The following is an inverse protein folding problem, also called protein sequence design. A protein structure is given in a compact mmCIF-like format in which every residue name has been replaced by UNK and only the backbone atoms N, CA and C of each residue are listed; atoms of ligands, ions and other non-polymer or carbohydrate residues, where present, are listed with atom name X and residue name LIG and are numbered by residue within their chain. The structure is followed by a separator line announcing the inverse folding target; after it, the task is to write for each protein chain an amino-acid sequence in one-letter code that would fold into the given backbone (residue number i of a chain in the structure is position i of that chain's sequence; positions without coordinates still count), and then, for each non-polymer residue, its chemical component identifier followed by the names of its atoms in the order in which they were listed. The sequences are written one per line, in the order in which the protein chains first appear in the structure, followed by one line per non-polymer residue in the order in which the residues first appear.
data_IF_025086309930
#
_entry.id   IF_025086309930
#
_cell.length_a   1.000
_cell.length_b   1.000
_cell.length_c   1.000
_cell.angle_alpha   90.00
_cell.angle_beta   90.00
_cell.angle_gamma   90.00
#
_symmetry.space_group_name_H-M   'P 1'
#
loop_
_entity.id
_entity.type
_entity.pdbx_description
1 polymer ?
#
# COMPACT_ATOMS: atom_id res chain seq x y z
N UNK A 1 -3.76 -11.27 -20.25
CA UNK A 1 -4.62 -11.94 -19.17
C UNK A 1 -4.86 -10.61 -18.56
N UNK A 2 -5.21 -10.14 -17.85
CA UNK A 2 -6.16 -8.85 -16.72
C UNK A 2 -5.56 -9.35 -15.34
N UNK A 3 -4.70 -8.82 -15.17
CA UNK A 3 -4.65 -9.49 -13.32
C UNK A 3 -5.29 -8.80 -11.99
N UNK A 4 -5.93 -9.77 -11.51
CA UNK A 4 -6.84 -9.26 -10.79
C UNK A 4 -6.40 -9.06 -9.62
N UNK A 5 -6.99 -8.15 -8.38
CA UNK A 5 -6.84 -7.45 -7.13
C UNK A 5 -6.28 -8.86 -6.12
N UNK A 6 -6.70 -9.67 -6.46
CA UNK A 6 -6.12 -11.23 -5.83
C UNK A 6 -4.87 -11.73 -5.75
N UNK A 7 -4.62 -11.36 -7.35
CA UNK A 7 -3.44 -11.82 -8.15
C UNK A 7 -2.55 -11.03 -7.81
N UNK A 8 -2.72 -9.67 -7.61
CA UNK A 8 -1.76 -8.81 -7.05
C UNK A 8 -1.38 -8.69 -6.01
N UNK A 9 -2.49 -9.11 -4.85
CA UNK A 9 -2.31 -9.67 -3.55
C UNK A 9 -0.96 -10.79 -3.29
N UNK A 10 -1.48 -11.68 -4.20
CA UNK A 10 -0.77 -12.80 -3.80
C UNK A 10 0.49 -12.35 -4.62
N UNK A 11 1.19 -12.12 -5.24
CA UNK A 11 2.80 -11.38 -6.03
C UNK A 11 2.92 -10.65 -4.94
N UNK A 12 2.53 -9.67 -4.36
CA UNK A 12 2.93 -8.69 -3.18
C UNK A 12 3.77 -9.28 -2.14
N UNK A 13 2.71 -10.92 -1.55
CA UNK A 13 3.36 -11.42 -0.73
C UNK A 13 4.67 -12.52 -0.91
N UNK A 14 4.35 -13.32 -1.98
CA UNK A 14 5.48 -13.68 -2.88
C UNK A 14 6.84 -13.06 -2.84
N UNK A 15 6.70 -12.21 -2.94
CA UNK A 15 8.03 -11.29 -2.83
C UNK A 15 8.89 -11.03 -1.31
N UNK A 16 7.42 -10.10 -0.99
CA UNK A 16 7.42 -9.81 0.84
C UNK A 16 8.39 -11.20 1.29
N UNK A 17 7.74 -12.21 1.47
CA UNK A 17 8.47 -13.85 1.68
C UNK A 17 10.13 -13.59 1.27
N UNK A 18 9.98 -13.76 0.62
CA UNK A 18 11.71 -13.95 -0.21
C UNK A 18 12.57 -12.93 0.15
N UNK A 19 12.20 -11.30 0.29
CA UNK A 19 12.80 -10.36 1.17
C UNK A 19 12.91 -10.86 2.40
N UNK A 20 12.02 -11.12 3.52
CA UNK A 20 12.42 -11.16 4.51
C UNK A 20 13.22 -12.09 4.91
N UNK A 21 12.99 -13.56 4.09
CA UNK A 21 13.60 -14.73 3.89
C UNK A 21 14.99 -14.00 4.40
N UNK A 22 15.71 -13.62 3.06
CA UNK A 22 16.81 -12.43 2.78
C UNK A 22 17.06 -11.79 3.97
N UNK A 23 16.57 -10.74 4.58
CA UNK A 23 16.98 -9.83 5.38
C UNK A 23 16.79 -10.58 7.12
N UNK A 24 16.41 -11.93 7.68
CA UNK A 24 16.35 -11.88 8.35
C UNK A 24 17.91 -12.37 9.21
N UNK A 25 18.92 -13.20 8.77
CA UNK A 25 19.84 -13.69 9.07
C UNK A 25 21.24 -12.37 8.87
N UNK A 26 20.28 -11.55 8.14
CA UNK A 26 21.79 -9.84 7.83
C UNK A 26 21.37 -9.07 9.47
N UNK A 27 19.87 -8.46 9.78
CA UNK A 27 19.63 -7.71 10.58
C UNK A 27 19.09 -8.28 11.97
N UNK A 28 18.89 -9.56 12.19
CA UNK A 28 18.48 -10.30 13.43
C UNK A 28 17.29 -10.15 13.44
N UNK A 29 16.56 -9.35 12.98
CA UNK A 29 14.81 -8.79 12.78
C UNK A 29 14.24 -8.67 11.26
N UNK A 30 13.37 -9.60 11.32
CA UNK A 30 12.70 -9.39 9.95
C UNK A 30 11.78 -7.83 10.05
N UNK A 31 10.47 -8.11 9.22
CA UNK A 31 9.84 -6.82 8.87
C UNK A 31 8.82 -7.80 9.35
N UNK A 32 8.01 -7.50 10.71
CA UNK A 32 7.13 -8.38 11.20
C UNK A 32 5.70 -7.23 11.44
N UNK A 33 4.52 -7.68 11.56
CA UNK A 33 3.34 -6.52 11.66
C UNK A 33 3.32 -5.64 11.99
N UNK A 34 4.24 -5.61 13.15
CA UNK A 34 4.23 -3.67 13.73
C UNK A 34 4.92 -2.71 13.30
N UNK A 35 6.55 -3.69 12.82
CA UNK A 35 7.37 -2.88 11.39
C UNK A 35 6.18 -2.66 9.92
N UNK A 36 5.74 -3.32 9.75
CA UNK A 36 4.52 -3.12 8.22
C UNK A 36 3.70 -1.94 8.79
N UNK A 37 3.04 -1.68 9.80
CA UNK A 37 2.13 -1.30 9.69
C UNK A 37 3.12 0.48 10.42
N UNK A 38 4.15 0.48 10.99
CA UNK A 38 5.34 1.71 10.68
C UNK A 38 4.98 2.61 9.32
N UNK A 39 5.63 1.19 8.41
CA UNK A 39 5.84 1.59 7.43
C UNK A 39 4.95 2.34 6.23
N UNK A 40 3.55 1.49 6.76
CA UNK A 40 2.68 2.45 6.32
C UNK A 40 1.85 3.43 6.55
N UNK A 41 2.81 3.92 8.07
CA UNK A 41 2.63 5.54 8.47
C UNK A 41 3.14 6.40 7.44
N UNK A 42 4.40 5.70 6.62
CA UNK A 42 5.52 6.69 5.92
C UNK A 42 5.42 6.91 4.79
N UNK A 43 4.75 5.80 4.33
CA UNK A 43 3.96 5.77 3.11
C UNK A 43 3.33 6.93 2.90
N UNK A 44 2.13 6.40 3.97
CA UNK A 44 0.89 7.39 3.95
C UNK A 44 1.42 9.00 4.42
N UNK A 45 2.76 8.92 5.24
CA UNK A 45 2.83 11.13 5.15
C UNK A 45 3.37 11.44 3.93
N UNK A 46 4.82 10.15 2.87
CA UNK A 46 4.85 10.32 1.26
C UNK A 46 3.61 10.77 0.44
N UNK A 47 2.31 10.17 0.17
CA UNK A 47 1.72 10.25 -0.21
C UNK A 47 0.84 11.68 0.43
N UNK A 48 0.93 12.08 1.59
CA UNK A 48 0.00 13.15 1.72
C UNK A 48 1.12 14.40 1.16
N UNK A 49 2.67 14.38 1.41
CA UNK A 49 3.38 15.03 0.72
C UNK A 49 3.31 15.36 -0.78
N UNK A 50 3.11 14.34 -1.27
CA UNK A 50 2.97 14.30 -2.76
C UNK A 50 1.78 15.27 -3.18
N UNK A 51 0.83 14.91 -2.41
CA UNK A 51 -0.94 15.68 -2.62
C UNK A 51 -0.60 16.87 -2.52
N UNK A 52 0.52 17.55 -1.13
CA UNK A 52 0.28 19.19 -1.16
C UNK A 52 1.02 19.72 -2.36
N UNK A 53 1.87 18.60 -2.81
CA UNK A 53 3.17 19.73 -3.76
C UNK A 53 2.05 19.72 -4.85
N UNK A 54 1.11 18.80 -5.78
CA UNK A 54 0.22 18.97 -6.58
C UNK A 54 -0.57 19.97 -6.44
N UNK A 55 -0.81 20.12 -5.34
CA UNK A 55 -2.01 21.11 -4.86
C UNK A 55 -1.24 22.49 -4.72
N UNK A 56 -0.21 22.40 -4.97
CA UNK A 56 0.95 24.14 -4.94
C UNK A 56 0.80 24.85 -3.56
N UNK A 57 0.54 23.67 -2.53
CA UNK A 57 1.18 23.57 -1.30
C UNK A 57 2.57 23.56 -0.68
N UNK A 58 3.32 23.28 -1.80
CA UNK A 58 4.68 23.43 -1.59
C UNK A 58 5.17 24.73 -1.86
N UNK A 59 7.16 24.91 -1.62
CA UNK A 59 7.77 25.60 -2.85
C UNK A 59 7.58 25.26 -3.77
N UNK A 60 8.30 26.23 -5.05
CA UNK A 60 7.67 25.58 -6.38
C UNK A 60 9.37 25.09 -6.46
N UNK A 61 10.44 24.96 -5.53
CA UNK A 61 11.63 24.50 -6.26
C UNK A 61 11.86 23.06 -5.53
N UNK A 62 10.51 22.39 -5.05
CA UNK A 62 9.95 20.91 -4.52
C UNK A 62 8.94 21.05 -5.31
N UNK A 63 9.20 20.54 -6.65
CA UNK A 63 7.89 19.97 -7.82
C UNK A 63 7.81 18.78 -7.32
N UNK A 64 6.57 18.48 -6.94
CA UNK A 64 5.85 16.75 -6.69
C UNK A 64 5.02 16.45 -7.83
N UNK A 65 5.70 15.49 -8.66
CA UNK A 65 4.87 14.79 -9.89
C UNK A 65 3.71 13.89 -9.58
N UNK A 66 3.11 13.84 -11.09
CA UNK A 66 1.72 12.69 -10.73
C UNK A 66 2.24 11.32 -10.87
N UNK A 67 3.77 10.98 -11.30
CA UNK A 67 4.36 9.98 -11.18
C UNK A 67 5.08 9.43 -9.55
N UNK A 68 5.38 10.52 -8.72
CA UNK A 68 6.01 10.74 -7.26
C UNK A 68 4.41 10.09 -6.94
N UNK A 69 3.31 10.45 -6.51
CA UNK A 69 2.20 10.00 -6.17
C UNK A 69 1.98 8.88 -6.56
N UNK A 70 2.32 8.17 -8.01
CA UNK A 70 1.53 7.05 -7.98
C UNK A 70 2.66 6.11 -7.77
N UNK A 71 4.26 6.54 -7.25
CA UNK A 71 4.83 5.76 -7.02
C UNK A 71 4.24 5.36 -5.06
N UNK A 72 3.84 6.19 -4.47
CA UNK A 72 3.67 6.45 -3.28
C UNK A 72 2.70 5.62 -3.00
N UNK A 73 1.48 5.68 -3.54
CA UNK A 73 -0.04 5.15 -3.44
C UNK A 73 0.63 3.74 -3.60
N UNK A 74 1.57 3.25 -5.03
CA UNK A 74 1.87 1.65 -4.97
C UNK A 74 2.37 1.45 -3.66
N UNK A 75 3.68 1.64 -3.09
CA UNK A 75 3.85 1.24 -1.82
C UNK A 75 3.19 1.30 -0.91
N UNK A 76 2.10 2.23 -0.66
CA UNK A 76 1.30 2.46 0.77
C UNK A 76 0.20 0.95 -0.17
N UNK A 77 0.03 0.47 -1.36
CA UNK A 77 -0.61 -0.16 -1.69
C UNK A 77 -0.18 -1.94 -1.23
N UNK A 78 0.94 -2.12 -1.41
CA UNK A 78 2.09 -3.08 -1.44
C UNK A 78 2.10 -3.46 -0.16
N UNK A 79 2.31 -2.50 0.98
CA UNK A 79 2.22 -2.57 2.66
C UNK A 79 0.75 -3.78 2.54
N UNK A 80 -0.06 -2.92 2.17
CA UNK A 80 -2.13 -3.41 2.68
C UNK A 80 -1.87 -4.52 2.08
N UNK A 81 -1.46 -5.29 0.80
CA UNK A 81 -1.45 -6.87 0.46
C UNK A 81 -1.25 -7.10 1.29
N UNK A 82 0.48 -7.31 1.82
CA UNK A 82 1.34 -8.09 2.35
C UNK A 82 0.47 -7.98 3.73
N UNK A 83 0.38 -7.09 4.35
CA UNK A 83 -0.62 -7.12 5.71
C UNK A 83 -1.72 -8.08 5.41
N UNK A 84 -3.09 -7.79 4.22
CA UNK A 84 -3.81 -8.73 4.25
C UNK A 84 -3.87 -10.12 4.44
N UNK A 85 -2.32 -10.73 3.27
CA UNK A 85 -1.85 -12.32 2.93
C UNK A 85 -1.51 -12.67 4.41
N UNK A 86 -0.65 -11.59 5.30
CA UNK A 86 -0.18 -12.06 6.63
C UNK A 86 -1.34 -12.38 7.65
N UNK A 87 -2.77 -11.26 7.83
CA UNK A 87 -3.80 -11.78 8.24
C UNK A 87 -4.77 -13.16 8.00
N UNK A 88 -4.67 -13.55 6.38
CA UNK A 88 -4.92 -14.55 5.57
C UNK A 88 -6.86 -14.03 5.40
N UNK A 89 -7.03 -12.56 4.96
CA UNK A 89 -7.80 -11.50 4.08
C UNK A 89 -7.65 -12.13 2.95
N UNK A 90 -8.59 -12.16 2.54
CA UNK A 90 -9.34 -12.25 0.80
C UNK A 90 -9.97 -10.69 0.42
N UNK A 91 -8.88 -9.64 0.16
CA UNK A 91 -8.80 -8.49 0.41
C UNK A 91 -10.10 -7.71 -0.97
N UNK A 92 -10.30 -8.70 -1.83
CA UNK A 92 -10.89 -8.31 -3.16
C UNK A 92 -12.40 -8.57 -2.83
N UNK A 93 -12.91 -9.40 -2.28
CA UNK A 93 -13.94 -9.95 -1.75
C UNK A 93 -14.42 -8.70 -0.66
N UNK A 94 -12.99 -8.21 0.06
CA UNK A 94 -13.93 -7.30 0.94
C UNK A 94 -14.03 -5.85 0.54
N UNK A 95 -13.03 -5.54 -0.38
CA UNK A 95 -13.10 -4.52 -1.06
C UNK A 95 -14.21 -4.30 -1.83
N UNK A 96 -14.93 -5.48 -2.12
CA UNK A 96 -15.82 -5.48 -3.48
C UNK A 96 -16.78 -5.26 -2.63
N UNK A 97 -17.68 -5.55 -1.45
CA UNK A 97 -18.54 -5.44 -0.11
C UNK A 97 -18.31 -4.22 0.11
N UNK A 98 -17.31 -2.98 0.53
CA UNK A 98 -17.01 -1.80 0.83
C UNK A 98 -17.78 -1.11 -0.05
N UNK A 99 -17.31 -1.16 -1.42
CA UNK A 99 -17.68 -0.03 -2.63
C UNK A 99 -18.94 -0.51 -3.23
N UNK A 100 -19.91 -1.38 -2.83
CA UNK A 100 -21.15 -1.73 -2.67
C UNK A 100 -21.59 -1.32 -1.67
N UNK A 101 -21.17 -1.17 -0.48
CA UNK A 101 -21.71 -0.40 0.94
C UNK A 101 -22.07 0.67 0.35
N UNK A 102 -20.66 1.81 0.03
CA UNK A 102 -20.57 3.39 -0.15
C UNK A 102 -21.90 3.98 -0.78
N UNK A 103 -22.31 2.76 -2.08
CA UNK A 103 -23.09 3.15 -2.83
C UNK A 103 -24.98 3.40 -2.03
N UNK A 104 -24.70 2.46 -1.37
CA UNK A 104 -26.23 2.19 -0.68
C UNK A 104 -26.06 3.34 0.15
N UNK A 105 -25.17 3.46 0.66
CA UNK A 105 -24.58 4.61 1.91
C UNK A 105 -24.98 5.89 1.69
N UNK A 106 -24.79 6.49 0.37
CA UNK A 106 -24.07 7.83 -0.46
C UNK A 106 -25.43 8.13 -1.38
N UNK A 107 -26.13 6.98 -1.95
CA UNK A 107 -26.93 7.08 -3.22
C UNK A 107 -28.80 7.05 -2.67
N UNK A 108 -28.58 5.49 -1.68
CA UNK A 108 -29.79 5.01 -1.68
C UNK A 108 -30.52 5.50 -0.98
#
# INVERSE_FOLDING_TARGET
MSLTLRDAQHLCWKNFKRINEGLDPKRGKGWTPFVMVTDLLEEAGEVAAAVKGLEGFKPPDKPNTKEMLATELSDLLYIIFVLAEHYGINLEESFLQTVNDYILRFIS
#
